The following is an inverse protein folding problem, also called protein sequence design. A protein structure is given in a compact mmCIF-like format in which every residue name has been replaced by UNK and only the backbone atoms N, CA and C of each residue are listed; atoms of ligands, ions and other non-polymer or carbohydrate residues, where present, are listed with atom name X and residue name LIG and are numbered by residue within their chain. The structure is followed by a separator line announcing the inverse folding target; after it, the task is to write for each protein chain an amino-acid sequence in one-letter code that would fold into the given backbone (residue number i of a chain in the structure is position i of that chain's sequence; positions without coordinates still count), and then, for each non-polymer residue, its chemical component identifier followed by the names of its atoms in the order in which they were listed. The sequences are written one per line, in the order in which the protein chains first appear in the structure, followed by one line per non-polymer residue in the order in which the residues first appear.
data_IF_567279741305
#
_entry.id   IF_567279741305
#
_cell.length_a   1.000
_cell.length_b   1.000
_cell.length_c   1.000
_cell.angle_alpha   90.00
_cell.angle_beta   90.00
_cell.angle_gamma   90.00
#
_symmetry.space_group_name_H-M   'P 1'
#
loop_
_entity.id
_entity.type
_entity.pdbx_description
1 polymer ?
#
# COMPACT_ATOMS: atom_id res chain seq x y z
N UNK A 1 -13.83 -9.25 5.52
CA UNK A 1 -14.50 -7.55 5.95
C UNK A 1 -13.52 -6.53 5.90
N UNK A 2 -11.79 -6.97 5.64
CA UNK A 2 -11.26 -5.38 5.11
C UNK A 2 -11.68 -5.10 3.76
N UNK A 3 -11.91 -5.68 2.99
CA UNK A 3 -12.26 -4.88 1.83
C UNK A 3 -13.90 -4.03 2.04
N UNK A 4 -15.02 -4.59 2.32
CA UNK A 4 -15.95 -3.64 2.81
C UNK A 4 -15.40 -2.64 3.62
N UNK A 5 -14.97 -2.26 4.98
CA UNK A 5 -14.60 -1.34 5.12
C UNK A 5 -13.33 -0.29 4.44
N UNK A 6 -12.91 -1.15 3.42
CA UNK A 6 -11.86 -0.64 2.46
C UNK A 6 -12.89 0.58 1.46
N UNK A 7 -13.70 0.08 1.01
CA UNK A 7 -14.71 0.53 0.30
C UNK A 7 -15.71 1.71 0.82
N UNK A 8 -15.92 1.19 2.20
CA UNK A 8 -16.32 2.25 2.81
C UNK A 8 -15.60 4.11 3.35
N UNK A 9 -14.49 3.68 3.80
CA UNK A 9 -13.63 4.54 3.49
C UNK A 9 -13.27 5.33 2.41
N UNK A 10 -13.41 4.46 1.20
CA UNK A 10 -12.94 5.20 -0.56
C UNK A 10 -14.24 6.42 -0.31
N UNK A 11 -15.31 6.39 0.21
CA UNK A 11 -16.07 7.37 0.00
C UNK A 11 -15.57 8.71 0.48
N UNK A 12 -14.79 8.84 1.38
CA UNK A 12 -13.83 10.47 1.81
C UNK A 12 -13.64 10.82 0.45
N UNK A 13 -12.65 10.40 -0.21
CA UNK A 13 -11.98 10.60 -1.52
C UNK A 13 -12.82 11.28 -2.68
N UNK A 14 -14.47 10.73 -2.56
CA UNK A 14 -14.82 11.81 -3.45
C UNK A 14 -15.23 13.01 -3.45
N UNK A 15 -15.52 13.67 -4.24
CA UNK A 15 -16.00 15.11 -3.94
C UNK A 15 -16.99 15.12 -3.57
N UNK A 16 -17.63 16.46 -3.42
CA UNK A 16 -19.02 16.45 -2.41
C UNK A 16 -19.83 18.01 -2.88
N UNK A 17 -20.60 17.44 -3.78
CA UNK A 17 -21.78 18.55 -4.29
C UNK A 17 -22.37 19.17 -3.35
N UNK A 18 -22.48 20.56 -3.35
CA UNK A 18 -23.45 21.57 -2.48
C UNK A 18 -23.80 22.85 -2.92
N UNK A 19 -25.46 22.56 -2.91
CA UNK A 19 -26.01 23.76 -3.67
C UNK A 19 -25.88 25.24 -2.43
N UNK A 20 -25.80 26.23 -3.21
CA UNK A 20 -25.73 27.39 -2.30
C UNK A 20 -26.65 28.15 -1.81
N UNK A 21 -27.22 28.83 -1.38
CA UNK A 21 -28.40 29.49 -1.47
C UNK A 21 -28.71 30.39 -2.50
N UNK A 22 -27.46 31.42 -3.16
CA UNK A 22 -27.49 31.66 -3.89
C UNK A 22 -27.58 31.09 -5.37
N UNK A 23 -28.04 29.94 -5.52
CA UNK A 23 -27.90 28.61 -6.87
C UNK A 23 -26.56 28.38 -7.26
N UNK A 24 -25.41 28.65 -6.72
CA UNK A 24 -24.19 28.46 -7.13
C UNK A 24 -23.84 26.81 -6.27
N UNK A 25 -23.08 26.21 -7.42
CA UNK A 25 -22.75 24.92 -6.91
C UNK A 25 -21.21 25.09 -6.13
N UNK A 26 -21.14 24.35 -5.32
CA UNK A 26 -19.81 24.15 -4.60
C UNK A 26 -18.98 23.14 -4.70
N UNK A 27 -18.00 23.37 -5.35
CA UNK A 27 -17.61 21.14 -4.53
C UNK A 27 -16.27 21.40 -3.81
N UNK A 28 -16.31 20.46 -3.10
CA UNK A 28 -15.04 19.93 -2.31
C UNK A 28 -15.12 18.47 -1.78
N UNK A 29 -13.46 18.41 -2.01
CA UNK A 29 -12.91 17.33 -2.02
C UNK A 29 -11.39 17.13 -0.90
N UNK A 30 -11.50 15.88 -0.55
CA UNK A 30 -10.17 15.86 0.12
C UNK A 30 -8.87 14.97 -0.83
N UNK A 31 -7.93 15.31 -0.52
CA UNK A 31 -6.52 15.41 -1.42
C UNK A 31 -5.54 14.60 -0.92
N UNK A 32 -5.14 13.39 -1.12
CA UNK A 32 -4.12 12.64 -1.25
C UNK A 32 -3.32 13.63 -0.75
N UNK A 33 -2.29 13.37 0.21
CA UNK A 33 -0.29 13.31 -0.04
C UNK A 33 0.25 13.60 -1.29
N UNK A 34 1.02 14.64 -1.57
CA UNK A 34 1.36 13.82 -3.13
C UNK A 34 0.39 13.87 -4.28
N UNK A 35 -0.74 14.16 -4.22
CA UNK A 35 -1.70 14.12 -5.69
C UNK A 35 -1.59 15.51 -5.73
N UNK A 36 -1.75 15.81 -7.02
CA UNK A 36 -1.82 17.02 -7.83
C UNK A 36 -3.33 17.80 -7.44
N UNK A 37 -3.89 18.79 -7.27
CA UNK A 37 -4.76 19.66 -6.95
C UNK A 37 -5.53 19.10 -8.30
N UNK A 38 -6.78 19.12 -8.15
CA UNK A 38 -8.44 18.77 -9.30
C UNK A 38 -8.79 20.00 -9.77
N UNK A 39 -8.80 19.80 -11.41
CA UNK A 39 -9.85 21.26 -11.78
C UNK A 39 -11.27 21.12 -11.37
N UNK A 40 -11.81 21.94 -11.84
CA UNK A 40 -13.29 21.72 -11.50
C UNK A 40 -14.24 20.90 -12.51
N UNK A 41 -13.60 20.78 -13.96
CA UNK A 41 -14.06 19.52 -14.96
C UNK A 41 -13.82 18.26 -14.34
N UNK A 42 -12.49 18.01 -13.70
CA UNK A 42 -11.97 16.75 -13.16
C UNK A 42 -13.18 16.25 -11.98
N UNK A 43 -13.29 17.56 -10.94
CA UNK A 43 -13.99 17.15 -10.18
C UNK A 43 -15.58 16.62 -10.57
N UNK A 44 -15.54 17.92 -11.09
CA UNK A 44 -17.44 17.50 -12.04
C UNK A 44 -17.05 16.17 -12.22
N UNK A 45 -16.40 15.33 -13.41
CA UNK A 45 -16.28 14.29 -13.74
C UNK A 45 -16.71 13.00 -12.87
N UNK A 46 -15.51 13.02 -11.57
CA UNK A 46 -15.46 12.14 -10.46
C UNK A 46 -17.08 12.14 -9.80
N UNK A 47 -17.52 13.29 -9.80
CA UNK A 47 -18.56 13.18 -8.97
C UNK A 47 -19.94 12.43 -9.79
N UNK A 48 -20.12 12.58 -11.38
CA UNK A 48 -20.22 12.35 -12.12
C UNK A 48 -20.42 10.45 -12.62
N UNK A 49 -18.90 10.12 -12.28
CA UNK A 49 -18.46 9.21 -12.47
C UNK A 49 -18.04 8.78 -11.66
N UNK A 50 -17.89 8.10 -10.35
CA UNK A 50 -16.95 7.94 -9.16
C UNK A 50 -16.12 6.41 -9.62
N UNK A 51 -15.32 6.60 -9.08
CA UNK A 51 -13.54 5.79 -9.43
C UNK A 51 -14.26 4.37 -8.63
N UNK A 52 -14.33 3.83 -9.16
CA UNK A 52 -14.85 1.95 -8.65
C UNK A 52 -13.72 1.63 -7.60
N UNK A 53 -12.32 1.56 -7.62
CA UNK A 53 -11.21 0.89 -7.06
C UNK A 53 -11.24 -0.44 -6.84
N UNK A 54 -11.91 -1.41 -8.29
CA UNK A 54 -12.37 -2.28 -8.22
C UNK A 54 -10.81 -2.81 -8.72
N UNK A 55 -9.97 -2.43 -9.60
CA UNK A 55 -9.06 -3.82 -10.02
C UNK A 55 -7.79 -3.78 -8.80
N UNK A 56 -7.83 -2.47 -8.25
CA UNK A 56 -7.36 -2.49 -6.51
C UNK A 56 -7.60 -3.83 -5.59
N UNK A 57 -8.84 -3.31 -5.51
CA UNK A 57 -9.52 -4.65 -4.90
C UNK A 57 -9.44 -6.31 -5.11
N UNK A 58 -9.93 -6.57 -6.45
CA UNK A 58 -9.14 -7.67 -6.89
C UNK A 58 -7.95 -7.96 -6.87
N UNK A 59 -6.88 -6.89 -6.96
CA UNK A 59 -5.51 -7.00 -7.13
C UNK A 59 -5.18 -7.54 -5.23
N UNK A 60 -5.89 -6.65 -4.38
CA UNK A 60 -5.67 -7.19 -3.10
C UNK A 60 -6.06 -8.10 -2.21
N UNK A 61 -7.52 -8.79 -2.99
CA UNK A 61 -7.87 -10.35 -2.73
C UNK A 61 -7.20 -11.36 -3.09
N UNK A 62 -6.13 -11.08 -4.54
CA UNK A 62 -5.31 -12.32 -4.93
C UNK A 62 -4.17 -12.22 -4.08
N UNK A 63 -3.91 -10.76 -4.14
CA UNK A 63 -2.73 -10.72 -3.15
C UNK A 63 -2.62 -11.76 -1.71
N UNK A 64 -3.77 -11.47 -0.68
CA UNK A 64 -4.40 -11.67 0.49
C UNK A 64 -4.26 -13.26 0.59
N UNK A 65 -4.81 -13.99 -0.72
CA UNK A 65 -4.91 -15.99 -0.90
C UNK A 65 -3.73 -16.12 -1.03
N UNK A 66 -2.62 -15.50 -1.68
CA UNK A 66 -1.29 -15.55 -2.41
C UNK A 66 -0.47 -15.78 -1.25
N UNK A 67 -0.37 -14.24 -0.17
CA UNK A 67 0.06 -14.72 1.30
C UNK A 67 -0.61 -15.85 2.01
N UNK A 68 -1.62 -16.33 2.15
CA UNK A 68 -1.98 -17.00 3.34
C UNK A 68 -1.55 -18.13 2.66
N UNK A 69 -1.36 -18.46 1.07
CA UNK A 69 -0.97 -20.03 0.81
C UNK A 69 0.18 -20.28 1.15
N UNK A 70 1.41 -19.01 1.01
CA UNK A 70 2.59 -18.99 1.45
C UNK A 70 2.78 -19.06 2.71
N UNK A 71 2.19 -19.44 3.81
CA UNK A 71 1.68 -19.41 4.82
C UNK A 71 2.20 -18.21 5.97
N UNK A 72 1.58 -16.85 5.20
CA UNK A 72 2.03 -15.66 6.19
C UNK A 72 0.48 -15.38 6.23
N UNK A 73 0.61 -14.80 7.80
CA UNK A 73 -1.04 -14.33 8.34
C UNK A 73 -0.74 -12.88 8.14
N UNK A 74 -1.62 -12.19 7.70
CA UNK A 74 -2.24 -10.74 7.83
C UNK A 74 -2.84 -10.36 8.62
N UNK A 75 -2.22 -9.25 9.14
CA UNK A 75 -3.71 -8.74 10.62
C UNK A 75 -3.39 -7.25 10.61
N UNK A 76 -4.75 -6.94 11.06
CA UNK A 76 -4.78 -5.11 10.80
C UNK A 76 -4.45 -5.03 12.61
N UNK A 77 -3.44 -4.34 12.74
CA UNK A 77 -2.61 -4.35 13.98
C UNK A 77 -1.53 -3.79 14.06
N UNK A 78 -1.63 -2.90 15.33
CA UNK A 78 0.11 -2.19 14.78
C UNK A 78 1.57 -2.69 14.98
N UNK A 79 2.31 -2.16 13.74
CA UNK A 79 3.42 -2.61 13.53
C UNK A 79 4.50 -2.69 14.82
N UNK A 80 5.41 -3.42 14.91
CA UNK A 80 6.18 -3.23 16.36
C UNK A 80 7.36 -2.12 15.96
N UNK A 81 7.56 -1.58 14.97
CA UNK A 81 8.22 -0.71 14.32
C UNK A 81 7.05 0.66 14.18
N UNK A 82 7.81 1.80 15.37
CA UNK A 82 7.29 3.03 15.90
C UNK A 82 7.09 3.59 14.51
N UNK A 83 5.96 4.23 13.76
CA UNK A 83 5.55 5.03 12.81
C UNK A 83 5.35 4.00 11.66
N UNK A 84 5.78 2.63 11.40
CA UNK A 84 5.87 2.07 10.41
C UNK A 84 3.72 2.36 9.76
N UNK A 85 3.33 2.45 8.58
CA UNK A 85 2.25 1.64 8.03
C UNK A 85 1.78 0.77 7.95
N UNK A 86 2.91 -0.36 7.78
CA UNK A 86 2.85 -2.00 7.93
C UNK A 86 4.53 -2.37 8.45
N UNK A 87 4.48 -3.64 8.70
CA UNK A 87 5.19 -3.92 8.85
C UNK A 87 5.59 -6.20 8.53
N UNK A 88 6.46 -6.52 7.58
CA UNK A 88 6.58 -7.88 7.64
C UNK A 88 7.57 -8.58 8.77
N UNK A 89 6.98 -9.42 9.55
CA UNK A 89 7.95 -10.33 10.26
C UNK A 89 7.99 -11.76 9.99
N UNK A 90 9.22 -11.77 9.53
CA UNK A 90 9.37 -12.97 9.12
C UNK A 90 9.56 -14.43 9.81
N UNK A 91 10.42 -14.12 11.39
CA UNK A 91 10.04 -14.94 12.43
C UNK A 91 8.69 -15.44 12.96
N UNK A 92 7.66 -14.55 12.54
CA UNK A 92 6.57 -14.90 12.86
C UNK A 92 5.84 -15.74 11.53
N UNK A 93 6.18 -14.68 10.34
CA UNK A 93 5.81 -15.29 9.29
C UNK A 93 4.36 -14.32 8.90
N UNK A 94 4.20 -12.78 9.88
CA UNK A 94 3.14 -11.94 10.23
C UNK A 94 3.38 -10.81 9.97
N UNK A 95 2.46 -10.16 9.07
CA UNK A 95 2.42 -8.96 8.10
C UNK A 95 1.56 -8.33 9.13
N UNK A 96 1.62 -7.00 9.54
CA UNK A 96 1.21 -5.89 9.98
C UNK A 96 0.64 -4.98 9.39
N UNK A 97 -0.56 -4.61 9.32
CA UNK A 97 -1.16 -3.49 8.98
C UNK A 97 -1.67 -2.44 9.94
N UNK A 98 -1.52 -1.03 9.72
CA UNK A 98 -1.97 -0.07 10.81
C UNK A 98 -3.62 -0.04 10.36
N UNK A 99 -4.37 0.13 11.38
CA UNK A 99 -6.20 0.49 11.03
C UNK A 99 -6.23 1.86 10.05
N UNK A 100 -4.80 2.80 10.75
CA UNK A 100 -5.00 4.47 9.89
C UNK A 100 -4.52 3.77 8.56
N UNK A 101 -4.39 2.86 7.79
CA UNK A 101 -3.76 2.39 6.88
C UNK A 101 -5.45 1.88 5.89
N UNK A 102 -5.93 1.27 6.80
CA UNK A 102 -7.52 0.67 6.06
C UNK A 102 -8.03 2.19 6.15
N UNK A 103 -8.15 2.87 7.10
CA UNK A 103 -9.21 3.97 7.40
C UNK A 103 -8.49 5.12 6.06
N UNK A 104 -7.32 5.28 5.44
CA UNK A 104 -6.90 6.01 4.06
C UNK A 104 -8.00 5.02 2.78
N UNK A 105 -8.25 4.13 3.19
CA UNK A 105 -9.15 3.43 1.99
C UNK A 105 -8.23 2.19 1.01
N UNK A 106 -8.98 2.11 -0.18
CA UNK A 106 -8.31 0.72 -1.13
C UNK A 106 -7.26 1.11 -1.56
N UNK A 107 -6.48 2.56 -2.09
CA UNK A 107 -5.40 2.08 -2.70
C UNK A 107 -4.29 2.54 -1.67
N UNK A 108 -4.51 3.45 -1.00
CA UNK A 108 -3.49 3.10 0.65
C UNK A 108 -3.03 1.83 0.86
N UNK A 109 -3.95 1.05 1.24
CA UNK A 109 -4.35 -0.26 1.59
C UNK A 109 -3.19 -1.48 0.89
N UNK A 110 -3.58 -1.00 -0.38
CA UNK A 110 -2.97 -2.07 -1.87
C UNK A 110 -1.60 -1.92 -1.67
N UNK A 111 -1.14 -0.03 -2.14
CA UNK A 111 0.02 0.32 -1.55
C UNK A 111 1.05 -0.22 -0.73
N UNK A 112 0.32 -0.52 0.67
CA UNK A 112 1.35 -1.13 1.76
C UNK A 112 1.37 -2.55 2.39
N UNK A 113 -0.24 -3.47 1.46
CA UNK A 113 0.04 -4.60 1.71
C UNK A 113 0.96 -5.08 0.43
N UNK A 114 1.45 -4.52 -0.84
CA UNK A 114 2.00 -4.56 -1.79
C UNK A 114 3.56 -4.26 -1.15
N UNK A 115 3.92 -3.64 -0.41
CA UNK A 115 5.38 -2.95 0.02
C UNK A 115 5.48 -4.53 0.92
N UNK A 116 4.69 -4.54 1.78
CA UNK A 116 4.70 -5.52 2.31
C UNK A 116 4.74 -7.07 2.37
N UNK A 117 3.94 -7.38 1.04
CA UNK A 117 4.58 -8.62 0.44
C UNK A 117 5.91 -8.61 -0.30
N UNK A 118 6.17 -7.23 -1.16
CA UNK A 118 7.74 -7.39 -1.71
C UNK A 118 8.50 -8.25 -0.07
N UNK A 119 8.33 -7.86 0.59
CA UNK A 119 9.43 -8.04 1.79
C UNK A 119 9.43 -9.90 2.12
N UNK A 120 8.07 -10.14 2.16
CA UNK A 120 7.81 -11.28 2.06
C UNK A 120 8.44 -12.19 1.39
N UNK A 121 8.56 -11.88 0.08
CA UNK A 121 9.03 -12.09 -1.31
C UNK A 121 10.68 -12.28 -0.96
N UNK A 122 11.43 -11.57 -0.58
CA UNK A 122 12.65 -11.28 -0.30
C UNK A 122 12.76 -12.45 1.11
N UNK A 123 11.98 -12.70 2.08
CA UNK A 123 12.35 -13.66 3.20
C UNK A 123 12.29 -15.14 2.20
N UNK A 124 11.37 -15.19 0.73
CA UNK A 124 11.30 -16.92 0.54
C UNK A 124 13.12 -16.71 -0.59
N UNK A 125 12.98 -16.09 -0.91
CA UNK A 125 14.48 -15.94 -2.20
C UNK A 125 16.12 -16.13 -0.61
N UNK A 126 15.93 -15.58 0.58
CA UNK A 126 16.32 -16.05 2.15
C UNK A 126 16.52 -17.41 1.92
N UNK A 127 15.54 -18.29 1.26
CA UNK A 127 15.47 -19.70 2.01
C UNK A 127 14.01 -19.95 2.21
N UNK A 128 13.23 -19.42 2.34
CA UNK A 128 11.46 -19.50 3.52
C UNK A 128 11.13 -18.34 3.97
N UNK A 129 9.69 -18.21 3.95
CA UNK A 129 8.90 -17.60 4.25
C UNK A 129 9.71 -17.00 5.78
N UNK A 130 10.27 -17.92 6.54
CA UNK A 130 11.23 -17.56 7.89
C UNK A 130 12.17 -17.28 7.76
N UNK A 131 12.94 -17.22 6.42
CA UNK A 131 14.17 -17.03 6.61
C UNK A 131 14.42 -15.47 6.69
N UNK A 132 15.75 -14.70 6.69
CA UNK A 132 16.24 -13.16 6.61
C UNK A 132 16.14 -13.24 5.02
N UNK A 133 15.41 -12.11 5.33
CA UNK A 133 15.11 -11.46 3.47
C UNK A 133 16.56 -11.32 2.89
N UNK A 134 16.43 -11.47 1.46
CA UNK A 134 17.40 -11.19 0.28
C UNK A 134 17.02 -10.04 -0.29
N UNK A 135 17.84 -9.52 -1.28
CA UNK A 135 17.57 -8.82 -2.32
C UNK A 135 16.58 -9.77 -3.41
N UNK A 136 15.61 -9.21 -3.89
CA UNK A 136 15.15 -9.58 -5.39
C UNK A 136 16.15 -9.55 -6.86
N UNK A 137 16.48 -8.51 -6.77
CA UNK A 137 17.04 -8.13 -8.13
C UNK A 137 16.36 -7.48 -8.97
N UNK A 138 14.95 -6.67 -8.04
CA UNK A 138 14.53 -6.16 -9.23
C UNK A 138 14.46 -4.67 -8.90
N UNK A 139 13.85 -3.74 -9.54
CA UNK A 139 14.02 -2.51 -9.96
C UNK A 139 13.69 -2.02 -8.39
N UNK A 140 15.30 -0.76 -8.24
CA UNK A 140 15.27 0.32 -6.66
C UNK A 140 15.37 1.82 -7.43
N UNK A 141 14.50 2.20 -8.31
CA UNK A 141 14.09 3.52 -8.86
C UNK A 141 13.30 3.74 -8.09
N UNK A 142 14.05 4.76 -7.14
CA UNK A 142 12.93 5.44 -6.17
C UNK A 142 12.44 6.39 -6.57
N UNK A 143 11.38 6.92 -6.12
CA UNK A 143 10.51 8.34 -5.90
C UNK A 143 10.95 9.44 -5.27
N UNK A 144 10.92 10.25 -5.82
CA UNK A 144 11.16 11.72 -4.76
C UNK A 144 10.68 11.70 -3.50
N UNK A 145 9.33 11.51 -3.64
CA UNK A 145 8.39 10.86 -2.52
C UNK A 145 8.51 9.78 -1.79
N UNK A 146 8.65 8.32 -2.42
CA UNK A 146 9.47 7.54 -1.83
C UNK A 146 11.23 7.73 -1.05
N UNK A 147 11.97 8.30 -1.56
CA UNK A 147 13.18 8.54 -1.30
C UNK A 147 12.96 9.70 0.25
N UNK A 148 12.10 10.92 0.06
CA UNK A 148 11.87 11.07 1.70
C UNK A 148 10.89 10.12 2.31
N UNK A 149 10.67 8.79 2.54
CA UNK A 149 10.23 7.96 3.12
C UNK A 149 11.01 7.46 3.75
N UNK A 150 12.15 7.06 2.69
CA UNK A 150 13.27 6.33 3.10
C UNK A 150 14.26 7.14 4.02
N UNK A 151 14.13 8.63 4.05
CA UNK A 151 15.16 9.20 4.57
C UNK A 151 14.56 9.41 6.10
N UNK A 152 13.68 9.07 6.43
CA UNK A 152 12.94 9.45 7.45
C UNK A 152 14.20 8.78 8.51
N UNK A 153 13.57 9.38 9.95
CA UNK A 153 14.78 8.77 11.50
C UNK A 153 14.48 7.11 11.88
N UNK A 154 13.61 6.53 11.48
CA UNK A 154 12.81 5.05 11.33
C UNK A 154 13.71 4.56 10.82
N UNK A 155 14.68 4.73 9.33
CA UNK A 155 15.49 3.99 8.43
C UNK A 155 16.82 5.01 8.46
N UNK A 156 17.18 5.59 9.54
CA UNK A 156 18.35 6.58 9.33
C UNK A 156 19.64 5.65 9.66
N UNK A 157 19.17 4.60 10.49
CA UNK A 157 20.11 3.85 11.11
C UNK A 157 20.94 2.03 10.51
N UNK A 158 19.93 2.35 9.16
CA UNK A 158 20.08 1.25 8.25
C UNK A 158 21.05 0.56 7.55
N UNK A 159 21.64 -0.52 7.98
CA UNK A 159 22.95 -1.11 7.31
C UNK A 159 22.17 -1.11 5.75
N UNK A 160 23.69 -1.30 4.87
CA UNK A 160 23.54 -1.11 3.31
C UNK A 160 22.69 -2.39 2.60
N UNK A 161 22.25 -3.34 3.16
CA UNK A 161 21.89 -4.83 3.08
C UNK A 161 20.19 -4.45 2.90
N UNK A 162 19.69 -4.19 4.43
CA UNK A 162 18.59 -3.67 4.56
C UNK A 162 18.04 -2.61 3.94
N UNK A 163 18.56 -1.58 3.59
CA UNK A 163 18.30 -0.48 2.88
C UNK A 163 18.24 -0.92 1.10
N UNK A 164 18.24 -1.61 0.80
CA UNK A 164 18.32 -2.69 -0.29
C UNK A 164 17.50 -3.16 -0.89
N UNK A 165 16.77 -3.49 0.22
CA UNK A 165 15.35 -4.27 0.46
C UNK A 165 14.41 -3.17 0.41
N UNK A 166 14.43 -2.40 1.36
CA UNK A 166 13.66 -1.02 1.32
C UNK A 166 13.42 -0.62 -0.05
N UNK A 167 14.55 -0.05 -0.52
CA UNK A 167 14.20 0.61 -2.27
C UNK A 167 13.86 -0.27 -3.10
N UNK A 168 13.86 -1.65 -3.01
CA UNK A 168 13.39 -2.81 -3.56
C UNK A 168 11.90 -2.64 -3.54
N UNK A 169 10.88 -2.67 -2.12
CA UNK A 169 9.94 -2.32 -1.39
C UNK A 169 9.18 -1.11 -2.30
N UNK A 170 9.88 0.12 -1.83
CA UNK A 170 9.01 1.69 -2.51
C UNK A 170 9.47 1.37 -4.17
N UNK A 171 10.59 0.91 -4.46
CA UNK A 171 10.11 1.31 -5.90
C UNK A 171 9.46 0.69 -6.68
N UNK A 172 8.85 -0.81 -6.16
CA UNK A 172 7.83 -1.30 -6.67
C UNK A 172 6.41 -1.26 -6.12
N UNK A 173 6.24 -0.60 -4.81
CA UNK A 173 4.89 -0.78 -3.98
C UNK A 173 3.57 -0.24 -5.24
N UNK A 174 3.62 1.02 -5.59
CA UNK A 174 2.52 1.13 -6.60
C UNK A 174 2.24 0.61 -8.06
N UNK A 175 3.21 -0.63 -8.22
CA UNK A 175 2.75 -1.43 -9.43
C UNK A 175 2.20 -2.65 -8.61
N UNK A 176 0.32 -2.44 -9.24
CA UNK A 176 -0.40 -3.08 -8.90
C UNK A 176 -0.43 -4.89 -9.43
N UNK A 177 -0.38 -5.64 -8.36
CA UNK A 177 -0.32 -7.20 -8.43
C UNK A 177 1.21 -7.45 -8.24
N UNK A 178 2.36 -7.27 -8.63
CA UNK A 178 4.04 -7.42 -8.18
C UNK A 178 4.37 -8.35 -7.31
N UNK A 179 3.19 -8.01 -6.18
CA UNK A 179 3.37 -8.91 -4.78
C UNK A 179 3.31 -9.95 -4.81
N UNK A 180 2.15 -10.33 -5.37
CA UNK A 180 1.20 -11.42 -5.94
C UNK A 180 2.35 -12.37 -6.11
N UNK A 181 2.69 -11.97 -7.97
CA UNK A 181 3.67 -12.71 -8.65
C UNK A 181 5.54 -12.81 -8.04
N UNK A 182 5.91 -12.01 -7.17
CA UNK A 182 6.98 -12.37 -6.70
C UNK A 182 6.56 -13.81 -5.45
N UNK A 183 5.63 -13.58 -4.73
CA UNK A 183 5.09 -14.52 -4.17
C UNK A 183 5.23 -16.02 -4.66
N UNK A 184 4.30 -16.04 -5.95
CA UNK A 184 4.33 -17.08 -7.01
C UNK A 184 5.97 -17.41 -7.73
N UNK A 185 6.36 -16.69 -7.54
CA UNK A 185 7.84 -16.99 -8.07
C UNK A 185 8.94 -17.80 -7.18
N UNK A 186 9.33 -17.02 -5.85
CA UNK A 186 9.55 -17.32 -4.90
C UNK A 186 9.20 -17.70 -3.11
N UNK A 187 8.17 -17.63 -3.53
CA UNK A 187 7.41 -18.63 -2.04
C UNK A 187 6.85 -20.11 -2.49
N UNK A 188 7.63 -21.24 -2.45
CA UNK A 188 7.06 -22.50 -3.04
C UNK A 188 7.09 -23.22 -1.90
#
# INVERSE_FOLDING_TARGET
MVLAALRQNDQQWLPRLERMPNGQARYTYKRRTGEPAKTLDQLKAMANNPPSYNQERRAIEQLLYELNRSGATVVIAQPKKEGAAGEWNPRRGEMRITQNVVGKGTVEFAKVLNHEAIHTAQSCVGGSIRSQPKPLGISREISRQAMKQLNKSVYAEIRTQQRILEEEAYANQDTLGIGRELLMEHCR
#
